data_IF_164085324658
#
_entry.id   IF_164085324658
#
_cell.length_a   1.000
_cell.length_b   1.000
_cell.length_c   1.000
_cell.angle_alpha   90.00
_cell.angle_beta   90.00
_cell.angle_gamma   90.00
#
_symmetry.space_group_name_H-M   'P 1'
#
loop_
_entity.id
_entity.type
_entity.pdbx_description
1 polymer ?
#
# COMPACT_ATOMS: atom_id res chain seq x y z
N UNK A 1 -4.49 10.57 29.71
CA UNK A 1 -5.67 11.27 29.11
C UNK A 1 -5.55 11.86 27.77
N UNK A 2 -4.00 11.99 27.50
CA UNK A 2 -3.82 12.20 25.63
C UNK A 2 -4.61 11.24 25.09
N UNK A 3 -4.26 10.41 25.09
CA UNK A 3 -4.42 9.09 24.11
C UNK A 3 -6.28 8.61 24.34
N UNK A 4 -6.86 9.15 25.48
CA UNK A 4 -8.58 8.08 25.39
C UNK A 4 -9.13 8.56 24.49
N UNK A 5 -9.55 9.60 23.92
CA UNK A 5 -10.35 10.66 23.12
C UNK A 5 -10.22 9.77 22.37
N UNK A 6 -8.54 9.78 21.61
CA UNK A 6 -8.42 9.24 19.96
C UNK A 6 -8.92 7.50 19.83
N UNK A 7 -8.37 7.20 21.13
CA UNK A 7 -8.63 5.29 21.38
C UNK A 7 -9.86 5.04 21.13
N UNK A 8 -10.94 6.26 21.73
CA UNK A 8 -12.29 5.81 21.70
C UNK A 8 -13.38 5.86 19.95
N UNK A 9 -12.00 7.13 19.40
CA UNK A 9 -12.76 7.23 18.12
C UNK A 9 -12.63 6.54 16.98
N UNK A 10 -10.88 6.44 17.39
CA UNK A 10 -10.62 5.12 16.30
C UNK A 10 -11.02 3.81 16.46
N UNK A 11 -11.64 3.49 17.23
CA UNK A 11 -12.37 2.27 17.29
C UNK A 11 -13.52 1.94 17.23
N UNK A 12 -14.43 3.20 17.22
CA UNK A 12 -15.80 2.98 17.01
C UNK A 12 -15.53 3.77 15.41
N UNK A 13 -14.15 4.20 14.64
CA UNK A 13 -14.31 4.58 13.26
C UNK A 13 -14.13 2.86 12.94
N UNK A 14 -12.82 2.41 13.45
CA UNK A 14 -12.70 1.00 12.73
C UNK A 14 -13.27 -0.30 12.90
N UNK A 15 -14.46 0.10 13.64
CA UNK A 15 -15.11 -1.09 13.83
C UNK A 15 -16.68 -1.26 13.80
N UNK A 16 -16.88 0.12 13.49
CA UNK A 16 -18.60 0.52 13.14
C UNK A 16 -18.25 1.67 11.98
N UNK A 17 -17.67 2.44 11.89
CA UNK A 17 -18.33 3.58 11.01
C UNK A 17 -17.57 3.78 9.57
N UNK A 18 -16.22 3.08 9.54
CA UNK A 18 -15.27 3.13 8.02
C UNK A 18 -16.53 2.58 7.05
N UNK A 19 -16.56 2.93 6.36
CA UNK A 19 -17.59 2.82 4.81
C UNK A 19 -16.66 1.51 3.90
N UNK A 20 -16.61 0.35 4.27
CA UNK A 20 -16.32 -1.01 3.31
C UNK A 20 -16.38 -0.73 2.16
N UNK A 21 -16.87 -0.14 1.41
CA UNK A 21 -17.16 0.09 0.25
C UNK A 21 -15.81 0.79 -0.38
N UNK A 22 -16.07 2.16 0.39
CA UNK A 22 -14.46 3.36 -0.25
C UNK A 22 -13.76 2.60 0.24
N UNK A 23 -13.51 1.99 1.23
CA UNK A 23 -11.91 1.06 2.04
C UNK A 23 -11.71 0.10 0.87
N UNK A 24 -12.62 -0.66 0.43
CA UNK A 24 -12.24 -1.82 -1.27
C UNK A 24 -11.57 -0.98 -2.36
N UNK A 25 -12.57 -0.15 -2.67
CA UNK A 25 -12.07 1.09 -3.55
C UNK A 25 -10.74 1.65 -3.20
N UNK A 26 -10.41 2.34 -2.66
CA UNK A 26 -9.44 2.47 -2.34
C UNK A 26 -8.06 1.46 -1.99
N UNK A 27 -8.89 0.02 -1.47
CA UNK A 27 -7.22 -0.39 -1.75
C UNK A 27 -6.72 -0.73 -3.35
N UNK A 28 -7.98 -1.12 -3.87
CA UNK A 28 -7.49 -1.55 -5.64
C UNK A 28 -7.31 -0.17 -6.17
N UNK A 29 -7.57 1.01 -6.05
CA UNK A 29 -6.66 2.38 -6.55
C UNK A 29 -5.56 2.53 -5.97
N UNK A 30 -4.85 2.10 -4.53
CA UNK A 30 -3.68 1.85 -3.76
C UNK A 30 -2.87 0.62 -4.67
N UNK A 31 -3.22 -0.32 -5.23
CA UNK A 31 -2.56 -1.50 -6.09
C UNK A 31 -2.14 -1.10 -7.52
N UNK A 32 -3.75 -0.38 -7.82
CA UNK A 32 -3.24 -0.16 -9.49
C UNK A 32 -2.28 0.98 -9.44
N UNK A 33 -2.10 1.91 -8.82
CA UNK A 33 -1.41 3.18 -8.77
C UNK A 33 -0.15 2.69 -8.30
N UNK A 34 0.44 1.66 -6.93
CA UNK A 34 1.55 0.78 -7.35
C UNK A 34 2.01 0.04 -8.85
N UNK A 35 1.01 -0.57 -8.94
CA UNK A 35 1.18 -1.32 -10.17
C UNK A 35 2.10 -0.06 -11.41
N UNK A 36 1.35 0.75 -11.45
CA UNK A 36 1.40 1.79 -12.47
C UNK A 36 2.72 2.62 -12.29
N UNK A 37 3.55 3.68 -10.86
CA UNK A 37 4.52 3.19 -10.56
C UNK A 37 5.45 2.52 -11.03
N UNK A 38 5.64 1.66 -10.74
CA UNK A 38 6.62 0.31 -11.05
C UNK A 38 6.87 -0.24 -12.68
N UNK A 39 5.41 0.50 -13.41
CA UNK A 39 5.38 0.45 -15.22
C UNK A 39 5.83 1.72 -15.13
N UNK A 40 5.86 2.77 -14.81
CA UNK A 40 6.34 4.13 -15.65
C UNK A 40 7.79 3.90 -15.93
N UNK A 41 8.18 4.60 -16.81
CA UNK A 41 9.22 4.73 -17.49
C UNK A 41 10.40 5.56 -16.79
N UNK A 42 11.34 4.69 -16.80
CA UNK A 42 12.82 5.37 -16.18
C UNK A 42 13.37 6.53 -16.36
N UNK A 43 13.61 6.44 -17.64
CA UNK A 43 14.10 7.41 -18.35
C UNK A 43 13.63 9.18 -18.41
N UNK A 44 13.97 9.81 -17.28
CA UNK A 44 12.80 11.14 -17.41
C UNK A 44 13.48 11.69 -18.79
N UNK A 45 12.68 12.33 -19.45
CA UNK A 45 12.77 13.22 -20.64
C UNK A 45 12.86 15.16 -20.11
N UNK A 46 12.90 15.12 -18.87
CA UNK A 46 12.71 16.39 -18.27
C UNK A 46 13.80 16.70 -17.74
N UNK A 47 14.72 15.84 -16.96
CA UNK A 47 16.03 15.73 -16.43
C UNK A 47 16.91 15.08 -16.84
N UNK A 48 17.08 14.08 -17.92
CA UNK A 48 17.98 13.04 -18.55
C UNK A 48 18.25 12.24 -17.52
N UNK A 49 17.63 11.75 -16.65
CA UNK A 49 17.92 10.68 -15.57
C UNK A 49 17.31 9.63 -15.66
N UNK A 50 17.60 8.53 -14.51
CA UNK A 50 16.91 7.62 -14.93
C UNK A 50 16.50 7.55 -13.66
N UNK A 51 14.90 7.14 -13.55
CA UNK A 51 14.66 7.30 -11.87
C UNK A 51 13.24 6.39 -11.91
N UNK A 52 14.24 5.53 -11.12
CA UNK A 52 12.66 4.21 -10.55
C UNK A 52 12.19 4.71 -10.17
N UNK A 53 10.45 4.67 -10.03
CA UNK A 53 9.50 5.25 -8.88
C UNK A 53 9.47 4.12 -7.92
N UNK A 54 10.66 3.51 -7.22
CA UNK A 54 10.53 2.09 -6.23
C UNK A 54 9.75 2.70 -4.90
N UNK A 55 10.09 4.06 -4.22
CA UNK A 55 9.22 4.57 -2.69
C UNK A 55 8.07 5.06 -3.09
N UNK A 56 7.70 6.10 -4.31
CA UNK A 56 6.04 6.15 -4.09
C UNK A 56 5.00 5.11 -4.72
N UNK A 57 5.90 3.85 -5.51
CA UNK A 57 4.46 2.67 -5.30
C UNK A 57 4.88 1.60 -3.84
N UNK A 58 6.17 2.13 -2.84
CA UNK A 58 5.81 1.63 -1.95
C UNK A 58 5.35 2.06 -0.81
N UNK A 59 5.17 3.75 -1.07
CA UNK A 59 3.87 4.41 -0.29
C UNK A 59 2.64 3.87 -0.32
N UNK A 60 2.20 3.57 -1.74
CA UNK A 60 1.24 2.70 -1.80
C UNK A 60 0.79 1.14 -1.86
N UNK A 61 1.66 0.54 -1.55
CA UNK A 61 2.09 -0.76 -0.72
C UNK A 61 1.48 -0.61 0.91
N UNK A 62 2.19 0.33 1.71
CA UNK A 62 1.68 1.16 2.99
C UNK A 62 0.08 1.18 2.77
N UNK A 63 0.19 2.42 1.76
CA UNK A 63 -1.92 2.44 2.10
C UNK A 63 -2.39 1.09 1.83
N UNK A 64 -1.78 0.29 0.74
CA UNK A 64 -2.76 -1.12 0.81
C UNK A 64 -3.18 -1.75 1.90
N UNK A 65 -2.31 -2.22 2.72
CA UNK A 65 -1.83 -2.68 3.84
C UNK A 65 -2.31 -2.23 4.96
N UNK A 66 -2.58 -0.77 5.38
CA UNK A 66 -3.43 -0.15 6.14
C UNK A 66 -4.94 -0.19 5.63
N UNK A 67 -5.20 0.43 4.58
CA UNK A 67 -6.93 -0.26 4.20
C UNK A 67 -7.49 -2.05 3.97
N UNK A 68 -6.41 -2.79 3.91
CA UNK A 68 -6.61 -4.05 4.53
C UNK A 68 -6.95 -4.19 6.17
N UNK A 69 -5.95 -3.73 6.87
CA UNK A 69 -6.11 -3.69 8.32
C UNK A 69 -7.36 -3.01 8.73
N UNK A 70 -8.39 -2.44 8.11
CA UNK A 70 -9.43 -1.56 8.32
C UNK A 70 -10.59 -2.71 8.34
N UNK A 71 -10.40 -3.04 6.79
CA UNK A 71 -11.14 -3.89 6.14
C UNK A 71 -11.23 -5.17 7.03
N UNK A 72 -10.55 -5.80 7.29
CA UNK A 72 -10.03 -6.80 8.78
C UNK A 72 -10.86 -6.47 9.32
N UNK A 73 -10.38 -5.07 10.32
CA UNK A 73 -11.12 -4.74 11.75
C UNK A 73 -13.16 -4.42 11.53
N UNK A 74 -13.36 -4.37 10.12
CA UNK A 74 -14.93 -4.20 9.97
C UNK A 74 -15.44 -5.12 9.70
N UNK A 75 -14.80 -6.59 9.73
CA UNK A 75 -15.17 -7.68 9.84
C UNK A 75 -15.80 -8.09 8.65
N UNK A 76 -15.42 -7.25 7.47
CA UNK A 76 -15.96 -7.67 6.24
C UNK A 76 -15.25 -9.18 4.88
N UNK A 77 -13.89 -9.34 5.83
CA UNK A 77 -13.19 -10.24 5.07
C UNK A 77 -13.30 -11.58 5.72
N UNK A 78 -13.27 -12.43 5.03
CA UNK A 78 -13.20 -14.14 5.46
C UNK A 78 -12.26 -14.24 6.05
N UNK A 79 -12.00 -15.86 6.57
CA UNK A 79 -11.01 -16.09 7.19
C UNK A 79 -9.92 -16.62 5.72
N UNK A 80 -10.73 -16.85 4.42
CA UNK A 80 -10.14 -17.23 3.14
C UNK A 80 -9.45 -16.22 2.34
N UNK A 81 -10.40 -15.12 2.41
CA UNK A 81 -10.48 -13.93 1.86
C UNK A 81 -9.08 -13.53 2.35
N UNK A 82 -8.50 -12.83 3.39
CA UNK A 82 -7.87 -12.32 4.68
C UNK A 82 -6.40 -13.28 3.90
N UNK A 83 -6.25 -14.48 3.22
CA UNK A 83 -4.81 -14.89 3.23
C UNK A 83 -4.83 -14.45 1.31
N UNK A 84 -6.20 -13.74 1.02
CA UNK A 84 -5.95 -13.49 -0.68
C UNK A 84 -5.14 -11.96 -0.15
N UNK A 85 -6.02 -11.35 0.13
CA UNK A 85 -5.65 -10.05 0.85
C UNK A 85 -3.81 -9.82 1.05
N UNK A 86 -3.76 -10.71 1.94
CA UNK A 86 -2.45 -10.52 2.49
C UNK A 86 -1.52 -10.82 1.14
N UNK A 87 -1.26 -12.06 0.59
CA UNK A 87 -0.72 -12.28 -0.65
C UNK A 87 -0.44 -11.43 -1.85
N UNK A 88 -1.60 -10.29 -1.89
CA UNK A 88 -1.78 -9.02 -2.61
C UNK A 88 -0.89 -7.86 -2.39
N UNK A 89 -0.35 -7.66 -1.09
CA UNK A 89 0.22 -6.68 -0.30
C UNK A 89 1.43 -6.88 -0.45
N UNK A 90 2.12 -8.37 -0.30
CA UNK A 90 3.15 -8.99 -0.07
C UNK A 90 3.89 -8.71 -1.64
N UNK A 91 3.06 -9.70 -2.61
CA UNK A 91 3.08 -8.90 -4.04
C UNK A 91 3.75 -7.82 -4.00
N UNK A 92 2.59 -6.78 -4.05
CA UNK A 92 2.98 -5.71 -4.08
C UNK A 92 4.68 -5.14 -3.67
N UNK A 93 4.91 -5.24 -1.86
CA UNK A 93 5.67 -5.41 -1.41
C UNK A 93 7.59 -6.04 -2.49
N UNK A 94 7.08 -7.12 -2.35
CA UNK A 94 8.15 -7.84 -3.41
C UNK A 94 8.33 -6.83 -4.63
N UNK A 95 7.29 -6.87 -5.67
CA UNK A 95 7.60 -6.02 -6.75
C UNK A 95 8.37 -4.77 -6.66
N UNK A 96 7.83 -4.05 -5.29
CA UNK A 96 9.01 -2.76 -4.49
C UNK A 96 9.91 -3.09 -4.24
N UNK A 97 10.32 -4.13 -3.81
CA UNK A 97 11.95 -4.31 -3.38
C UNK A 97 12.66 -4.82 -4.78
N UNK A 98 11.83 -5.37 -5.65
CA UNK A 98 13.00 -5.91 -7.12
C UNK A 98 12.53 -4.46 -7.85
N UNK A 99 11.90 -3.33 -7.67
CA UNK A 99 12.24 -2.46 -8.38
C UNK A 99 13.61 -1.45 -7.78
N UNK A 100 13.22 -1.37 -6.13
CA UNK A 100 14.77 -0.66 -5.38
C UNK A 100 15.79 -1.21 -5.81
N UNK A 101 15.91 -2.36 -5.64
CA UNK A 101 17.53 -2.61 -6.27
C UNK A 101 18.10 -2.48 -7.63
N UNK A 102 17.31 -1.66 -8.74
CA UNK A 102 17.36 -1.01 -10.01
C UNK A 102 17.82 0.13 -9.73
N UNK A 103 17.33 0.85 -8.61
CA UNK A 103 17.72 2.25 -7.95
C UNK A 103 19.59 2.23 -7.86
N UNK A 104 20.32 3.04 -8.25
CA UNK A 104 21.40 3.62 -7.64
C UNK A 104 21.90 3.13 -6.60
N UNK A 105 21.37 3.68 -5.10
CA UNK A 105 21.66 3.12 -4.16
C UNK A 105 21.10 1.78 -3.77
N UNK A 106 19.74 1.04 -4.27
CA UNK A 106 19.58 -0.41 -4.26
C UNK A 106 20.94 -1.17 -4.96
N UNK A 107 21.22 -1.10 -5.90
CA UNK A 107 22.28 -1.86 -6.45
C UNK A 107 23.32 -2.08 -6.00
N UNK A 108 23.71 -0.72 -4.78
CA UNK A 108 25.28 -0.98 -4.09
C UNK A 108 25.04 -1.68 -2.93
N UNK A 109 24.06 -1.97 -2.52
CA UNK A 109 23.43 -3.16 -1.47
C UNK A 109 23.02 -4.55 -1.45
N UNK A 110 23.42 -4.94 -3.06
CA UNK A 110 22.91 -6.23 -3.73
C UNK A 110 24.31 -7.26 -3.84
#
# INVERSE_FOLDING_TARGET
DIFRQTEEEYSRHNFDAASTEVLLRHFEDAEAECARLLAFEPDDPKSGKRIIMAHPAYDQTIKASHLFNLLDARGVISVTERQAYIGRVRALAKLCADAFRLTEVGADVA
#
